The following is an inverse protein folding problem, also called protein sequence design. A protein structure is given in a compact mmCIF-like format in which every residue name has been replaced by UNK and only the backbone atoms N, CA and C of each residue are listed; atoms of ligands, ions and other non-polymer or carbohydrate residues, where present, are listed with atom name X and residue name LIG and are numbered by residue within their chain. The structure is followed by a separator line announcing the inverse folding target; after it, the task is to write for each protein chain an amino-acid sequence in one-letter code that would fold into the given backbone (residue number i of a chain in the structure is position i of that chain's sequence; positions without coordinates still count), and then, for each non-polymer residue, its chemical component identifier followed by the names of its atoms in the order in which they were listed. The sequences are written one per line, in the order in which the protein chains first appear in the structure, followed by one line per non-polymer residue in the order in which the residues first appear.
data_IF_455430410523
#
_entry.id   IF_455430410523
#
_cell.length_a   1.000
_cell.length_b   1.000
_cell.length_c   1.000
_cell.angle_alpha   90.00
_cell.angle_beta   90.00
_cell.angle_gamma   90.00
#
_symmetry.space_group_name_H-M   'P 1'
#
loop_
_entity.id
_entity.type
_entity.pdbx_description
1 polymer ?
#
# COMPACT_ATOMS: atom_id res chain seq x y z
N UNK A 1 39.79 -3.86 -53.96
CA UNK A 1 38.03 -3.54 -54.64
C UNK A 1 37.51 -5.08 -53.71
N UNK A 2 36.73 -4.55 -52.92
CA UNK A 2 36.04 -3.71 -52.47
C UNK A 2 35.87 -3.83 -50.91
N UNK A 3 36.23 -2.27 -50.45
CA UNK A 3 35.47 -1.82 -49.29
C UNK A 3 33.83 -1.84 -49.13
N UNK A 4 33.60 -2.49 -47.46
CA UNK A 4 32.04 -2.29 -47.60
C UNK A 4 31.91 -1.69 -46.16
N UNK A 5 32.36 -0.85 -45.79
CA UNK A 5 31.75 -0.34 -44.40
C UNK A 5 30.80 0.01 -43.87
N UNK A 6 30.06 -0.75 -43.46
CA UNK A 6 28.75 -0.49 -42.73
C UNK A 6 28.50 0.41 -42.13
N UNK A 7 28.05 1.41 -42.88
CA UNK A 7 27.32 2.86 -41.88
C UNK A 7 26.86 2.42 -40.80
N UNK A 8 26.54 2.32 -39.41
CA UNK A 8 25.71 2.24 -38.67
C UNK A 8 25.19 3.67 -38.56
N UNK A 9 24.12 4.68 -38.90
CA UNK A 9 23.64 5.71 -38.62
C UNK A 9 23.41 5.59 -36.98
N UNK A 10 23.39 6.44 -35.94
CA UNK A 10 22.69 6.05 -34.76
C UNK A 10 21.24 6.10 -35.23
N UNK A 11 20.07 5.75 -34.98
CA UNK A 11 18.89 5.61 -35.05
C UNK A 11 18.29 7.08 -34.05
N UNK A 12 17.84 8.28 -34.07
CA UNK A 12 17.47 9.00 -33.47
C UNK A 12 15.69 8.63 -32.99
N UNK A 13 16.20 7.91 -31.54
CA UNK A 13 14.99 8.03 -31.21
C UNK A 13 14.15 9.26 -31.16
N UNK A 14 12.89 9.52 -31.18
CA UNK A 14 11.57 10.22 -30.99
C UNK A 14 11.73 10.56 -29.62
N UNK A 15 12.27 11.91 -28.50
CA UNK A 15 11.47 11.99 -27.54
C UNK A 15 10.58 11.69 -26.76
N UNK A 16 9.98 10.56 -26.35
CA UNK A 16 8.48 10.60 -26.27
C UNK A 16 8.32 12.51 -25.82
N UNK A 17 7.25 12.84 -26.07
CA UNK A 17 6.77 13.91 -25.46
C UNK A 17 6.20 13.60 -24.55
N UNK A 18 6.68 14.06 -23.15
CA UNK A 18 5.86 14.15 -21.91
C UNK A 18 4.72 15.33 -21.99
N UNK A 19 3.70 14.42 -22.51
CA UNK A 19 2.48 15.83 -22.11
C UNK A 19 1.96 14.44 -21.01
N UNK A 20 1.87 14.40 -20.10
CA UNK A 20 0.90 14.01 -19.06
C UNK A 20 1.54 14.86 -17.83
N UNK A 21 0.42 15.94 -17.88
CA UNK A 21 0.00 16.27 -16.33
C UNK A 21 0.28 15.34 -15.09
N UNK A 22 1.21 15.64 -14.34
CA UNK A 22 1.74 15.06 -12.92
C UNK A 22 0.24 14.73 -12.52
N UNK A 23 -0.34 13.87 -12.10
CA UNK A 23 -1.09 12.68 -11.87
C UNK A 23 -1.68 13.59 -10.45
N UNK A 24 -0.90 14.26 -9.60
CA UNK A 24 -0.96 15.09 -8.66
C UNK A 24 -1.85 15.94 -8.92
N UNK A 25 -1.97 16.92 -9.58
CA UNK A 25 -3.03 17.82 -10.23
C UNK A 25 -4.37 17.20 -11.03
N UNK A 26 -3.99 16.08 -11.60
CA UNK A 26 -5.40 15.56 -12.08
C UNK A 26 -6.07 15.23 -11.02
N UNK A 27 -6.05 14.68 -9.86
CA UNK A 27 -6.22 14.46 -8.52
C UNK A 27 -6.81 15.67 -7.53
N UNK A 28 -5.86 16.58 -7.59
CA UNK A 28 -6.47 17.86 -7.21
C UNK A 28 -7.50 18.62 -8.12
N UNK A 29 -7.67 18.61 -9.34
CA UNK A 29 -8.36 19.19 -9.98
C UNK A 29 -10.53 18.30 -9.49
N UNK A 30 -9.85 17.20 -9.44
CA UNK A 30 -11.16 16.37 -9.40
C UNK A 30 -12.42 16.40 -7.64
N UNK A 31 -11.12 16.71 -7.14
CA UNK A 31 -11.71 17.21 -5.90
C UNK A 31 -12.31 18.86 -5.51
N UNK A 32 -11.66 19.47 -6.02
CA UNK A 32 -12.22 21.29 -6.03
C UNK A 32 -13.80 21.31 -6.93
N UNK A 33 -13.63 20.57 -8.02
CA UNK A 33 -15.09 20.37 -8.67
C UNK A 33 -16.27 18.98 -7.70
N UNK A 34 -15.84 18.38 -7.31
CA UNK A 34 -17.01 17.17 -6.99
C UNK A 34 -17.09 17.95 -5.35
N UNK A 35 -16.75 18.90 -4.47
CA UNK A 35 -16.90 19.49 -3.15
C UNK A 35 -17.71 20.56 -3.23
N UNK A 36 -18.12 20.88 -4.26
CA UNK A 36 -19.19 22.11 -5.02
C UNK A 36 -20.64 21.52 -4.54
N UNK A 37 -20.93 20.64 -5.14
CA UNK A 37 -22.20 20.10 -5.41
C UNK A 37 -23.16 19.45 -4.05
N UNK A 38 -22.50 19.54 -3.60
CA UNK A 38 -23.26 18.59 -2.42
C UNK A 38 -23.16 19.50 -0.91
N UNK A 39 -23.32 20.89 -1.19
CA UNK A 39 -23.89 22.06 -0.17
C UNK A 39 -25.06 22.97 -0.23
N UNK A 40 -25.69 22.59 -1.21
CA UNK A 40 -26.14 23.28 -2.47
C UNK A 40 -27.95 23.51 -1.63
N UNK A 41 -28.25 23.07 -0.42
CA UNK A 41 -29.19 22.99 0.32
C UNK A 41 -28.96 23.35 1.82
N UNK A 42 -28.67 25.02 2.49
CA UNK A 42 -29.14 25.35 3.31
C UNK A 42 -28.41 27.12 3.16
N UNK A 43 -29.95 27.95 3.32
CA UNK A 43 -30.04 29.11 3.70
C UNK A 43 -29.20 30.20 3.24
N UNK A 44 -29.73 31.09 2.22
CA UNK A 44 -30.29 32.32 1.98
C UNK A 44 -30.42 33.40 3.14
N UNK A 45 -29.74 33.70 4.48
CA UNK A 45 -30.33 34.95 5.31
C UNK A 45 -29.32 35.94 5.53
N UNK A 46 -29.50 36.90 4.68
CA UNK A 46 -29.31 38.37 5.76
C UNK A 46 -28.41 38.40 6.34
N UNK A 47 -27.35 39.32 5.83
CA UNK A 47 -25.77 39.73 6.81
C UNK A 47 -26.58 40.33 8.23
N UNK A 48 -26.20 39.78 9.25
CA UNK A 48 -25.66 40.94 10.48
C UNK A 48 -24.90 39.86 11.25
N UNK A 49 -23.42 40.12 11.72
CA UNK A 49 -22.74 40.09 12.83
C UNK A 49 -23.06 38.73 13.63
N UNK A 50 -21.71 37.45 12.89
CA UNK A 50 -21.72 36.67 13.20
C UNK A 50 -19.86 36.72 14.13
N UNK A 51 -19.37 37.24 14.67
CA UNK A 51 -18.40 36.51 15.93
C UNK A 51 -18.32 35.22 15.37
N UNK A 52 -16.14 35.01 15.16
CA UNK A 52 -15.73 33.85 15.30
C UNK A 52 -15.25 33.10 16.06
N UNK A 53 -16.52 32.32 16.05
CA UNK A 53 -16.44 30.78 17.09
C UNK A 53 -16.43 30.47 16.46
N UNK A 54 -15.16 30.36 15.83
CA UNK A 54 -14.53 29.08 14.88
C UNK A 54 -13.94 28.58 16.05
N UNK A 55 -14.37 27.36 16.97
CA UNK A 55 -13.64 26.16 17.23
C UNK A 55 -11.94 25.64 16.35
N UNK A 56 -11.08 25.91 16.67
CA UNK A 56 -10.06 25.34 15.78
C UNK A 56 -10.30 24.25 15.50
N UNK A 57 -10.89 23.88 13.96
CA UNK A 57 -10.88 22.78 13.40
C UNK A 57 -9.49 21.78 13.31
N UNK A 58 -9.81 20.47 14.22
CA UNK A 58 -8.35 20.15 14.57
C UNK A 58 -7.75 19.58 13.93
N UNK A 59 -6.46 20.33 13.49
CA UNK A 59 -5.69 20.43 12.74
C UNK A 59 -5.37 18.92 12.19
N UNK A 60 -5.56 18.32 10.67
CA UNK A 60 -5.56 16.95 10.32
C UNK A 60 -4.01 16.83 10.02
N UNK A 61 -3.10 16.18 11.34
CA UNK A 61 -1.84 16.31 11.26
C UNK A 61 -1.21 15.11 9.82
N UNK A 62 -0.39 15.96 9.18
CA UNK A 62 -0.35 15.57 7.88
C UNK A 62 -0.21 14.03 8.09
N UNK A 63 -0.73 12.71 7.30
CA UNK A 63 -0.87 11.47 7.58
C UNK A 63 0.77 11.26 6.78
N UNK A 64 1.45 10.71 7.33
CA UNK A 64 3.25 10.25 6.50
C UNK A 64 2.68 8.71 6.01
N UNK A 65 3.43 8.72 4.79
CA UNK A 65 3.31 7.96 4.04
C UNK A 65 4.98 7.08 3.94
N UNK A 66 4.58 5.80 3.59
CA UNK A 66 6.06 5.26 3.10
C UNK A 66 6.19 5.79 1.54
N UNK A 67 7.34 5.46 0.94
CA UNK A 67 7.78 6.02 -0.61
C UNK A 67 6.91 4.99 -1.72
N UNK A 68 5.91 3.80 -1.03
CA UNK A 68 4.85 3.07 -1.56
C UNK A 68 3.35 3.54 -1.52
N UNK A 69 3.45 4.41 -0.71
CA UNK A 69 1.90 5.23 -0.18
C UNK A 69 1.56 4.54 0.80
N UNK A 70 2.58 3.72 2.15
CA UNK A 70 1.60 2.85 3.07
C UNK A 70 1.39 3.95 4.18
N UNK A 71 0.74 4.31 4.70
CA UNK A 71 0.42 4.90 5.69
C UNK A 71 1.19 4.80 7.18
N UNK A 72 1.87 5.63 7.77
CA UNK A 72 2.81 5.87 9.18
C UNK A 72 1.85 6.61 10.17
N UNK A 73 2.22 6.35 11.26
CA UNK A 73 2.50 4.69 11.61
C UNK A 73 1.87 3.92 11.65
N UNK A 74 2.63 2.21 11.47
CA UNK A 74 1.69 1.31 11.50
C UNK A 74 0.66 0.92 12.12
N UNK A 75 -0.97 0.82 11.68
CA UNK A 75 -1.76 0.63 12.87
C UNK A 75 -1.33 -0.77 13.10
N UNK A 76 -1.14 -1.01 14.41
CA UNK A 76 -0.71 -1.95 15.62
C UNK A 76 -2.31 -3.23 15.61
N UNK A 77 -1.72 -4.70 15.60
CA UNK A 77 -2.95 -5.38 15.43
C UNK A 77 -3.95 -5.18 17.14
N UNK A 78 -5.05 -5.07 17.22
CA UNK A 78 -6.15 -5.11 18.10
C UNK A 78 -5.95 -6.26 19.54
N UNK A 79 -5.47 -5.25 20.61
CA UNK A 79 -5.25 -6.15 21.62
C UNK A 79 -6.41 -7.73 22.03
N UNK A 80 -7.73 -7.22 21.64
CA UNK A 80 -8.55 -8.41 21.56
C UNK A 80 -8.48 -9.45 20.86
N UNK A 81 -7.65 -9.05 19.57
CA UNK A 81 -7.43 -10.20 18.20
C UNK A 81 -6.30 -11.20 18.57
N UNK A 82 -5.22 -10.04 18.79
CA UNK A 82 -4.16 -11.14 19.51
C UNK A 82 -4.38 -12.29 20.54
N UNK A 83 -5.51 -11.90 21.59
CA UNK A 83 -5.85 -12.86 22.80
C UNK A 83 -6.70 -13.64 22.81
N UNK A 84 -7.60 -13.08 21.54
CA UNK A 84 -8.31 -14.20 21.01
C UNK A 84 -7.56 -15.31 20.24
N UNK A 85 -6.65 -15.00 19.34
CA UNK A 85 -5.77 -16.19 18.56
C UNK A 85 -4.87 -16.61 19.76
N UNK A 86 -4.46 -16.33 20.58
CA UNK A 86 -3.35 -16.98 21.89
C UNK A 86 -4.62 -17.86 22.56
N UNK A 87 -5.76 -17.69 22.63
CA UNK A 87 -6.89 -18.81 23.31
C UNK A 87 -6.58 -19.63 22.19
N UNK A 88 -6.82 -19.52 21.23
CA UNK A 88 -7.05 -20.96 20.17
C UNK A 88 -5.76 -21.19 20.07
N UNK A 89 -4.52 -21.54 20.42
CA UNK A 89 -3.15 -21.64 20.10
C UNK A 89 -2.43 -21.86 18.78
N UNK A 90 -3.53 -20.36 18.49
CA UNK A 90 -3.10 -19.64 16.56
C UNK A 90 -2.00 -18.40 16.56
N UNK A 91 -1.57 -18.02 18.07
CA UNK A 91 -0.39 -17.32 18.26
C UNK A 91 0.43 -17.77 18.49
N UNK A 92 1.85 -17.62 18.24
CA UNK A 92 2.40 -16.55 17.07
C UNK A 92 1.80 -17.58 15.88
N UNK A 93 1.59 -16.53 14.65
CA UNK A 93 1.31 -16.82 13.57
C UNK A 93 2.30 -17.90 12.85
N UNK A 94 1.66 -18.58 11.82
CA UNK A 94 2.62 -19.63 11.60
C UNK A 94 2.47 -19.40 10.02
N UNK A 95 2.93 -18.99 9.19
CA UNK A 95 3.27 -18.61 8.03
C UNK A 95 4.49 -19.10 7.04
N UNK A 96 3.64 -19.26 5.48
CA UNK A 96 4.88 -20.39 4.91
C UNK A 96 4.82 -19.74 3.36
N UNK A 97 5.50 -20.27 2.39
CA UNK A 97 5.67 -20.17 1.24
C UNK A 97 6.55 -20.76 0.27
N UNK A 98 6.02 -21.30 -0.96
CA UNK A 98 7.15 -22.22 -1.59
C UNK A 98 8.13 -21.04 -2.26
N UNK A 99 8.76 -21.45 -2.28
CA UNK A 99 10.08 -20.51 -2.89
C UNK A 99 10.32 -21.02 -4.10
N UNK A 100 9.72 -21.77 -4.60
CA UNK A 100 10.08 -22.08 -6.50
C UNK A 100 9.27 -21.72 -7.11
N UNK A 101 8.09 -20.93 -6.42
CA UNK A 101 6.63 -20.06 -7.36
C UNK A 101 7.32 -18.76 -6.84
N UNK A 102 8.42 -17.55 -8.45
CA UNK A 102 8.42 -16.44 -8.22
C UNK A 102 7.41 -15.43 -7.54
N UNK A 103 6.39 -15.60 -7.59
CA UNK A 103 5.06 -14.64 -6.79
C UNK A 103 5.00 -14.70 -5.25
N UNK A 104 5.05 -16.30 -5.21
CA UNK A 104 5.31 -16.28 -3.25
C UNK A 104 6.42 -16.29 -2.85
N UNK A 105 7.46 -16.58 -3.75
CA UNK A 105 9.02 -16.15 -2.81
C UNK A 105 9.08 -14.54 -2.97
N UNK A 106 8.57 -13.90 -4.01
CA UNK A 106 8.45 -12.58 -3.50
C UNK A 106 7.87 -11.79 -2.67
N UNK A 107 6.86 -11.89 -2.72
CA UNK A 107 5.88 -11.58 -1.44
C UNK A 107 6.18 -12.02 -0.10
N UNK A 108 6.65 -13.21 0.14
CA UNK A 108 7.22 -14.22 1.67
C UNK A 108 8.04 -13.15 1.74
N UNK A 109 9.43 -13.31 1.28
CA UNK A 109 10.74 -12.62 1.08
C UNK A 109 10.62 -10.96 1.54
N UNK A 110 9.72 -10.17 1.03
CA UNK A 110 9.72 -8.98 1.30
C UNK A 110 8.72 -8.67 2.39
N UNK A 111 7.52 -9.67 3.05
CA UNK A 111 6.55 -9.80 3.88
C UNK A 111 8.07 -9.89 5.34
N UNK A 112 8.97 -10.58 5.15
CA UNK A 112 10.02 -11.20 6.00
C UNK A 112 10.68 -9.90 6.08
N UNK A 113 11.76 -10.03 5.34
CA UNK A 113 12.66 -8.89 5.18
C UNK A 113 12.33 -7.47 5.41
N UNK A 114 11.19 -6.81 5.09
CA UNK A 114 10.54 -5.45 5.38
C UNK A 114 9.92 -5.77 6.92
N UNK A 115 9.76 -6.71 7.38
CA UNK A 115 9.41 -6.83 8.46
C UNK A 115 8.04 -6.38 8.91
N UNK A 116 7.01 -6.79 7.76
CA UNK A 116 5.76 -5.70 7.71
C UNK A 116 4.48 -6.29 8.52
N UNK A 117 4.91 -7.81 9.22
CA UNK A 117 3.92 -7.99 10.24
C UNK A 117 4.40 -7.70 11.65
N UNK A 118 5.95 -7.70 11.85
CA UNK A 118 6.34 -7.62 13.39
C UNK A 118 5.91 -5.52 13.44
N UNK A 119 6.29 -4.81 12.50
CA UNK A 119 5.76 -3.35 12.35
C UNK A 119 4.36 -3.33 13.01
N UNK A 120 3.32 -4.02 12.69
CA UNK A 120 1.98 -4.04 13.39
C UNK A 120 1.89 -4.99 14.05
N UNK A 121 3.03 -5.26 15.35
CA UNK A 121 2.68 -6.22 16.25
C UNK A 121 2.80 -7.88 16.34
N UNK A 122 2.18 -8.19 15.04
CA UNK A 122 2.32 -9.85 14.22
C UNK A 122 3.41 -10.48 14.77
N UNK A 123 3.58 -11.51 15.93
CA UNK A 123 4.81 -11.80 15.79
C UNK A 123 4.30 -13.08 14.87
N UNK A 124 5.49 -13.83 14.06
CA UNK A 124 5.07 -14.68 12.90
C UNK A 124 6.69 -15.88 13.00
N UNK A 125 5.75 -16.73 12.58
CA UNK A 125 7.47 -18.36 12.53
C UNK A 125 6.81 -18.45 11.28
N UNK A 126 7.84 -18.35 10.47
CA UNK A 126 8.25 -18.39 9.20
C UNK A 126 8.71 -19.52 8.99
N UNK A 127 8.17 -20.22 7.67
CA UNK A 127 8.42 -21.40 7.12
C UNK A 127 8.59 -21.55 5.59
N UNK A 128 9.24 -21.92 4.95
CA UNK A 128 9.25 -22.29 3.96
C UNK A 128 9.28 -23.93 3.39
N UNK A 129 8.78 -23.66 1.58
CA UNK A 129 8.75 -25.24 1.07
C UNK A 129 9.14 -24.95 -0.31
N UNK A 130 10.18 -25.94 -0.55
CA UNK A 130 10.77 -26.29 -2.17
C UNK A 130 9.59 -27.08 -2.94
N UNK A 131 8.59 -27.71 -2.54
CA UNK A 131 7.53 -28.32 -2.91
C UNK A 131 6.38 -27.93 -2.53
N UNK A 132 5.26 -28.10 -3.65
CA UNK A 132 3.80 -28.02 -3.03
C UNK A 132 3.32 -28.96 -2.78
N UNK A 133 3.35 -30.48 -2.32
CA UNK A 133 3.49 -31.52 -1.69
C UNK A 133 3.45 -31.60 -0.16
N UNK A 134 4.91 -30.69 0.19
CA UNK A 134 5.52 -30.96 1.43
C UNK A 134 4.12 -29.66 2.30
N UNK A 135 3.77 -29.02 1.24
CA UNK A 135 3.04 -27.66 2.03
C UNK A 135 1.32 -27.84 2.17
N UNK A 136 0.96 -29.01 1.22
CA UNK A 136 -0.27 -28.99 1.59
C UNK A 136 -0.55 -29.97 2.80
N UNK A 137 0.18 -30.57 2.74
CA UNK A 137 -0.06 -31.61 4.02
C UNK A 137 0.20 -30.40 5.47
N UNK A 138 0.80 -29.37 5.31
CA UNK A 138 1.30 -28.27 6.35
C UNK A 138 -0.03 -27.50 6.31
N UNK A 139 -0.87 -27.14 5.33
CA UNK A 139 -1.87 -25.98 5.42
C UNK A 139 -2.89 -26.69 5.22
N UNK A 140 -3.33 -28.16 4.84
CA UNK A 140 -5.05 -29.09 5.58
C UNK A 140 -5.22 -29.16 6.28
N UNK A 141 -4.07 -29.08 7.74
CA UNK A 141 -4.56 -28.99 8.74
C UNK A 141 -4.94 -27.90 9.60
N UNK A 142 -4.35 -26.79 9.19
CA UNK A 142 -5.02 -25.55 9.54
C UNK A 142 -3.76 -24.88 10.38
N UNK A 143 -2.64 -25.54 10.23
CA UNK A 143 -1.24 -24.81 11.17
C UNK A 143 -0.51 -24.05 11.00
N UNK A 144 -0.49 -23.88 9.67
CA UNK A 144 0.20 -22.86 8.81
C UNK A 144 -1.26 -21.87 8.09
N UNK A 145 -1.07 -21.03 8.18
CA UNK A 145 -1.91 -20.04 7.03
C UNK A 145 -0.97 -19.29 6.31
#
# INVERSE_FOLDING_TARGET
MDDSKSKDSPRVVPAESNTGLPRRQFLGDVVTVAGGLLLGDLVAATAANAQPTGSPAPAVGGQKFTDWGWPLPYEQISAKSKQWLQSKGWWPISAAWIVVWSSEEMIGHILQTQKLLEKRGIETDWKTFVAAGFSNEAFIPGRIQ
#
